data_IF_081575302163
#
_entry.id   IF_081575302163
#
_cell.length_a   1.000
_cell.length_b   1.000
_cell.length_c   1.000
_cell.angle_alpha   90.00
_cell.angle_beta   90.00
_cell.angle_gamma   90.00
#
_symmetry.space_group_name_H-M   'P 1'
#
loop_
_entity.id
_entity.type
_entity.pdbx_description
1 polymer ?
#
# COMPACT_ATOMS: atom_id res chain seq x y z
N UNK A 1 -8.06 -22.58 -20.70
CA UNK A 1 -10.13 -21.91 -20.48
C UNK A 1 -10.21 -21.68 -18.89
N UNK A 2 -10.39 -20.72 -18.52
CA UNK A 2 -10.20 -20.29 -17.22
C UNK A 2 -11.83 -19.88 -17.08
N UNK A 3 -11.75 -20.81 -15.59
CA UNK A 3 -13.42 -21.64 -14.81
C UNK A 3 -14.26 -20.04 -14.95
N UNK A 4 -15.51 -20.81 -15.14
CA UNK A 4 -16.71 -20.15 -14.72
C UNK A 4 -16.98 -20.78 -13.26
N UNK A 5 -16.91 -19.82 -12.63
CA UNK A 5 -17.44 -19.73 -11.12
C UNK A 5 -16.59 -18.17 -10.51
N UNK A 6 -17.21 -17.26 -10.74
CA UNK A 6 -16.92 -16.14 -9.78
C UNK A 6 -18.16 -16.56 -8.15
N UNK A 7 -17.04 -16.96 -7.34
CA UNK A 7 -18.19 -17.14 -6.32
C UNK A 7 -18.96 -16.13 -5.92
N UNK A 8 -20.37 -15.62 -5.77
CA UNK A 8 -21.14 -14.05 -5.92
C UNK A 8 -20.65 -13.57 -4.47
N UNK A 9 -19.71 -13.74 -3.75
CA UNK A 9 -18.80 -13.43 -2.52
C UNK A 9 -17.09 -12.64 -2.59
N UNK A 10 -16.81 -12.85 -4.09
CA UNK A 10 -15.46 -12.58 -4.71
C UNK A 10 -15.64 -11.06 -4.21
N UNK A 11 -14.02 -10.50 -3.80
CA UNK A 11 -13.50 -9.23 -3.28
C UNK A 11 -14.14 -8.79 -4.95
N UNK A 12 -13.55 -8.69 -5.78
CA UNK A 12 -14.26 -8.04 -6.93
C UNK A 12 -15.10 -7.36 -7.48
N UNK A 13 -16.47 -8.47 -6.60
CA UNK A 13 -17.77 -7.93 -7.03
C UNK A 13 -18.30 -7.28 -6.04
N UNK A 14 -17.91 -7.43 -4.36
CA UNK A 14 -18.65 -7.05 -3.26
C UNK A 14 -18.11 -5.81 -2.84
N UNK A 15 -16.57 -5.66 -3.50
CA UNK A 15 -16.03 -4.49 -3.08
C UNK A 15 -14.53 -4.13 -4.25
N UNK A 16 -15.65 -3.61 -5.01
CA UNK A 16 -14.71 -3.03 -6.41
C UNK A 16 -13.38 -1.99 -6.43
N UNK A 17 -13.98 -1.18 -5.20
CA UNK A 17 -13.13 -0.40 -4.41
C UNK A 17 -11.66 -0.62 -4.40
N UNK A 18 -11.77 -1.89 -3.40
CA UNK A 18 -10.39 -2.59 -2.86
C UNK A 18 -10.11 -3.44 -3.86
N UNK A 19 -10.96 -4.21 -4.98
CA UNK A 19 -9.98 -4.39 -5.85
C UNK A 19 -9.14 -4.49 -6.91
N UNK A 20 -9.37 -2.30 -7.03
CA UNK A 20 -8.48 -1.43 -7.69
C UNK A 20 -7.10 -1.12 -7.01
N UNK A 21 -7.20 -1.60 -5.83
CA UNK A 21 -6.21 -1.71 -5.03
C UNK A 21 -5.15 -2.40 -4.64
N UNK A 22 -5.51 -3.71 -5.93
CA UNK A 22 -4.80 -5.31 -5.72
C UNK A 22 -3.50 -5.09 -6.42
N UNK A 23 -2.51 -5.68 -5.96
CA UNK A 23 -1.38 -5.31 -6.61
C UNK A 23 -0.90 -6.32 -8.31
N UNK A 24 -0.66 -6.29 -9.02
CA UNK A 24 -0.91 -6.70 -10.71
C UNK A 24 0.09 -7.61 -10.73
N UNK A 25 1.27 -7.00 -9.70
CA UNK A 25 2.59 -8.76 -10.21
C UNK A 25 2.73 -9.68 -9.31
N UNK A 26 2.79 -8.67 -8.02
CA UNK A 26 3.45 -9.66 -6.26
C UNK A 26 2.37 -10.46 -5.99
N UNK A 27 1.15 -10.45 -6.61
CA UNK A 27 0.24 -11.75 -5.63
C UNK A 27 0.05 -12.99 -6.76
N UNK A 28 0.99 -13.00 -7.81
CA UNK A 28 1.50 -14.12 -8.25
C UNK A 28 0.24 -14.86 -9.87
N UNK A 29 -0.36 -15.54 -9.09
CA UNK A 29 -1.06 -16.29 -9.82
C UNK A 29 -2.83 -16.29 -9.41
N UNK A 30 -2.61 -15.51 -7.63
CA UNK A 30 -3.98 -15.21 -7.05
C UNK A 30 -4.62 -13.69 -7.28
N UNK A 31 -5.67 -13.64 -8.05
CA UNK A 31 -6.49 -12.59 -8.36
C UNK A 31 -7.71 -11.99 -7.15
N UNK A 32 -8.16 -10.98 -7.53
CA UNK A 32 -9.23 -10.38 -6.84
C UNK A 32 -10.82 -11.54 -6.79
N UNK A 33 -10.69 -12.24 -7.67
CA UNK A 33 -11.70 -13.21 -7.87
C UNK A 33 -11.63 -14.45 -7.25
N UNK A 34 -10.46 -14.88 -6.75
CA UNK A 34 -10.07 -16.12 -5.87
C UNK A 34 -10.19 -16.01 -4.55
N UNK A 35 -10.12 -14.60 -4.19
CA UNK A 35 -10.49 -14.53 -2.87
C UNK A 35 -11.56 -13.51 -2.34
N UNK A 36 -11.93 -13.93 -0.79
CA UNK A 36 -13.66 -13.39 -0.54
C UNK A 36 -12.89 -12.07 0.24
N UNK A 37 -13.55 -11.94 0.76
CA UNK A 37 -13.77 -10.11 1.07
C UNK A 37 -13.39 -9.86 2.85
N UNK A 38 -13.84 -11.18 3.41
CA UNK A 38 -13.02 -12.11 4.67
C UNK A 38 -12.21 -13.05 5.10
N UNK A 39 -11.61 -13.07 4.16
CA UNK A 39 -10.24 -13.84 4.17
C UNK A 39 -9.19 -13.70 4.62
N UNK A 40 -8.37 -13.79 5.67
CA UNK A 40 -7.09 -13.82 6.06
C UNK A 40 -5.59 -14.19 5.46
N UNK A 41 -5.91 -14.13 4.07
CA UNK A 41 -4.85 -14.11 3.23
C UNK A 41 -4.48 -12.72 2.98
N UNK A 42 -3.20 -13.10 3.53
CA UNK A 42 -2.07 -11.56 3.18
C UNK A 42 -1.75 -11.55 1.77
N UNK A 43 -2.03 -10.53 1.33
CA UNK A 43 -1.69 -9.99 -0.14
C UNK A 43 -0.88 -8.49 -0.14
N UNK A 44 -0.66 -8.32 -1.51
CA UNK A 44 0.00 -7.05 -1.82
C UNK A 44 -1.06 -6.42 -2.29
N UNK A 45 -1.02 -5.45 -1.89
CA UNK A 45 -1.99 -4.02 -2.08
C UNK A 45 -0.82 -2.77 -2.90
N UNK A 46 -1.73 -2.13 -3.61
CA UNK A 46 -0.85 -0.81 -4.54
C UNK A 46 -2.02 0.12 -4.74
N UNK A 47 -1.61 1.20 -3.92
CA UNK A 47 -2.56 2.36 -3.75
C UNK A 47 -2.52 3.04 -5.48
N UNK A 48 -3.85 3.95 -4.87
CA UNK A 48 -3.39 4.73 -6.73
C UNK A 48 -2.29 6.00 -6.29
N UNK A 49 -1.56 6.29 -5.34
CA UNK A 49 -0.37 6.99 -5.37
C UNK A 49 0.88 6.43 -5.91
N UNK A 50 0.90 4.94 -5.77
CA UNK A 50 1.71 4.11 -6.16
C UNK A 50 2.27 3.22 -4.93
N UNK A 51 1.93 3.58 -3.76
CA UNK A 51 2.70 3.19 -2.60
C UNK A 51 2.03 1.59 -2.42
N UNK A 52 3.07 0.86 -2.37
CA UNK A 52 2.57 -0.74 -2.23
C UNK A 52 3.09 -1.11 -0.22
N UNK A 53 1.83 -1.98 -0.29
CA UNK A 53 1.77 -2.24 1.11
C UNK A 53 1.40 -4.04 0.96
N UNK A 54 1.80 -4.78 2.45
CA UNK A 54 1.01 -5.83 2.32
C UNK A 54 -0.21 -5.67 3.48
N UNK A 55 -1.01 -6.54 3.20
CA UNK A 55 -2.11 -6.73 4.45
C UNK A 55 -3.29 -7.77 4.02
N UNK A 56 -4.11 -8.01 5.27
CA UNK A 56 -5.05 -9.27 4.78
C UNK A 56 -6.03 -8.10 4.28
N UNK A 57 -7.24 -9.30 3.42
CA UNK A 57 -8.46 -9.55 2.61
C UNK A 57 -8.92 -8.32 3.57
N UNK A 58 -9.17 -9.51 4.61
CA UNK A 58 -10.30 -9.30 6.28
C UNK A 58 -9.85 -7.75 6.54
N UNK A 59 -8.69 -7.18 6.73
CA UNK A 59 -8.55 -6.03 7.12
C UNK A 59 -8.64 -4.85 6.09
N UNK A 60 -8.85 -5.22 4.58
CA UNK A 60 -9.12 -4.04 3.56
C UNK A 60 -10.60 -3.59 3.78
N UNK A 61 -10.95 -5.53 3.92
CA UNK A 61 -12.73 -5.34 3.97
C UNK A 61 -13.43 -4.32 4.91
N UNK A 62 -12.22 -4.32 5.93
CA UNK A 62 -13.06 -3.71 7.20
C UNK A 62 -12.41 -1.67 7.69
N UNK A 63 -12.29 -1.78 6.13
CA UNK A 63 -11.99 -0.16 6.36
C UNK A 63 -10.36 0.19 6.57
N UNK A 64 -9.57 -0.55 6.65
CA UNK A 64 -8.06 -0.22 6.78
C UNK A 64 -6.96 0.01 5.58
N UNK A 65 -7.25 1.25 5.29
CA UNK A 65 -6.70 1.38 4.07
C UNK A 65 -5.22 1.86 3.93
N UNK A 66 -4.74 2.43 2.91
CA UNK A 66 -3.38 3.19 2.85
C UNK A 66 -2.77 3.49 4.17
N UNK A 67 -1.77 2.70 4.60
CA UNK A 67 -0.47 2.98 5.93
C UNK A 67 -0.16 3.70 5.41
N UNK A 68 0.65 4.39 4.17
CA UNK A 68 1.38 5.41 4.06
C UNK A 68 0.43 6.74 3.57
N UNK A 69 -0.09 6.85 3.20
CA UNK A 69 -2.00 6.97 3.07
C UNK A 69 -2.11 7.96 4.31
N UNK A 70 -2.30 6.92 5.10
CA UNK A 70 -3.08 7.35 6.47
C UNK A 70 -1.95 7.61 7.48
N UNK A 71 -0.77 8.17 6.97
CA UNK A 71 0.25 8.75 7.59
C UNK A 71 0.65 7.47 8.83
N UNK A 72 0.72 6.37 8.59
CA UNK A 72 0.63 5.17 9.90
C UNK A 72 2.22 4.59 9.99
N UNK A 73 2.48 4.67 8.25
CA UNK A 73 3.65 4.49 8.44
C UNK A 73 4.74 5.32 7.21
N UNK A 74 5.38 5.25 7.44
CA UNK A 74 6.62 6.50 6.79
C UNK A 74 6.78 5.49 5.74
N UNK A 75 6.10 6.44 4.52
CA UNK A 75 6.95 5.91 2.81
C UNK A 75 8.31 6.12 2.98
N UNK A 76 9.46 6.00 1.86
CA UNK A 76 10.26 6.48 1.16
C UNK A 76 10.32 7.65 0.64
N UNK A 77 8.84 8.01 0.15
CA UNK A 77 8.42 9.30 -0.17
C UNK A 77 8.00 10.56 0.75
N UNK A 78 7.44 10.18 1.90
CA UNK A 78 7.52 10.58 3.59
C UNK A 78 8.91 10.82 4.04
N UNK A 79 10.05 10.72 4.06
CA UNK A 79 11.30 10.97 4.69
C UNK A 79 11.25 12.09 4.08
N UNK A 80 11.20 12.72 3.81
CA UNK A 80 11.38 14.38 3.81
C UNK A 80 11.71 15.13 4.84
N UNK A 81 12.05 14.79 5.75
CA UNK A 81 12.74 15.44 6.49
C UNK A 81 14.32 14.48 7.54
N UNK A 82 15.02 14.34 6.56
CA UNK A 82 16.60 14.42 7.15
C UNK A 82 17.16 15.75 5.59
N UNK A 83 16.42 16.93 5.77
CA UNK A 83 17.14 18.24 5.65
C UNK A 83 18.63 18.22 6.54
N UNK A 84 19.49 17.17 6.53
CA UNK A 84 20.93 17.62 7.40
C UNK A 84 21.17 18.83 6.04
N UNK A 85 21.13 19.96 6.49
CA UNK A 85 21.80 20.95 5.74
C UNK A 85 24.07 20.90 6.83
N UNK A 86 24.24 19.63 5.60
CA UNK A 86 25.46 19.58 5.88
C UNK A 86 26.20 20.56 5.10
N UNK A 87 25.86 21.50 5.23
CA UNK A 87 27.13 22.60 5.24
C UNK A 87 26.60 24.49 5.77
N UNK A 88 26.97 24.34 6.96
CA UNK A 88 27.49 25.85 7.42
C UNK A 88 28.99 25.38 7.59
N UNK A 89 29.72 25.44 7.22
CA UNK A 89 30.83 25.80 7.19
C UNK A 89 31.10 26.77 7.75
N UNK A 90 31.91 26.58 9.35
CA UNK A 90 32.08 27.71 9.97
C UNK A 90 32.69 29.05 9.83
N UNK A 91 31.89 29.91 10.13
CA UNK A 91 32.55 31.18 9.23
C UNK A 91 33.27 32.04 10.40
N UNK A 92 34.42 32.56 10.29
CA UNK A 92 34.96 33.20 11.72
C UNK A 92 34.33 34.28 11.89
N UNK A 93 34.88 35.26 13.30
CA UNK A 93 35.26 36.50 13.73
C UNK A 93 35.77 35.97 15.01
N UNK A 94 36.81 37.04 15.51
CA UNK A 94 37.11 38.70 14.91
C UNK A 94 38.35 38.33 15.45
N UNK A 95 39.34 39.67 15.11
CA UNK A 95 40.24 40.52 14.99
C UNK A 95 41.01 40.54 16.06
N UNK A 96 42.31 40.75 16.30
CA UNK A 96 43.04 41.30 17.97
C UNK A 96 43.18 42.90 17.58
#
# INVERSE_FOLDING_TARGET
MPNKTASKYSLQICNYAIAREWHPTKNGNLTPRDVTVGSNRKVWWLCSIGHEWTATVNDRGHGNGCPYCSNRKASDENSQQTVSPAWVKESPPAKN
#
